data_IF_710346317777
#
_entry.id   IF_710346317777
#
_cell.length_a   1.000
_cell.length_b   1.000
_cell.length_c   1.000
_cell.angle_alpha   90.00
_cell.angle_beta   90.00
_cell.angle_gamma   90.00
#
_symmetry.space_group_name_H-M   'P 1'
#
loop_
_entity.id
_entity.type
_entity.pdbx_description
1 polymer ?
#
# COMPACT_ATOMS: atom_id res chain seq x y z
N UNK A 1 8.07 -12.81 9.52
CA UNK A 1 7.98 -12.23 8.70
C UNK A 1 6.91 -10.87 8.96
N UNK A 2 7.17 -10.06 7.83
CA UNK A 2 6.93 -8.71 7.76
C UNK A 2 6.04 -8.58 7.39
N UNK A 3 4.93 -7.27 7.69
CA UNK A 3 3.92 -6.40 6.53
C UNK A 3 4.22 -5.22 6.42
N UNK A 4 3.52 -5.02 4.74
CA UNK A 4 3.67 -3.79 3.93
C UNK A 4 2.21 -3.42 3.57
N UNK A 5 1.34 -2.44 4.03
CA UNK A 5 0.41 -1.95 3.77
C UNK A 5 0.14 -1.06 2.76
N UNK A 6 0.20 -1.23 1.41
CA UNK A 6 -0.49 -0.39 0.24
C UNK A 6 -1.65 0.41 0.11
N UNK A 7 -1.65 1.57 0.83
CA UNK A 7 -2.68 2.03 1.25
C UNK A 7 -2.51 3.28 0.07
N UNK A 8 -4.12 4.10 0.08
CA UNK A 8 -3.92 5.55 -1.17
C UNK A 8 -5.63 5.11 -1.57
N UNK A 9 -6.25 6.01 -1.94
CA UNK A 9 -7.42 6.36 -2.99
C UNK A 9 -7.50 5.70 -3.67
N UNK A 10 -8.60 5.52 -4.52
CA UNK A 10 -8.72 4.60 -5.81
C UNK A 10 -8.25 5.39 -6.97
N UNK A 11 -7.15 4.66 -7.92
CA UNK A 11 -6.71 4.96 -9.05
C UNK A 11 -4.93 5.83 -8.54
N UNK A 12 -5.02 5.76 -7.41
CA UNK A 12 -4.00 6.61 -7.06
C UNK A 12 -2.35 5.72 -7.20
N UNK A 13 -2.40 5.08 -7.67
CA UNK A 13 -1.24 3.89 -8.15
C UNK A 13 -0.93 2.65 -8.05
N UNK A 14 -1.84 2.38 -6.59
CA UNK A 14 -1.05 1.21 -5.77
C UNK A 14 -0.74 0.05 -6.06
N UNK A 15 -1.61 -0.40 -7.26
CA UNK A 15 -0.72 -1.73 -7.75
C UNK A 15 0.32 -1.64 -8.63
N UNK A 16 0.42 -0.35 -9.40
CA UNK A 16 1.80 0.15 -10.41
C UNK A 16 3.02 -0.07 -8.96
N UNK A 17 2.96 0.50 -8.02
CA UNK A 17 3.62 0.58 -6.79
C UNK A 17 4.06 -0.42 -6.58
N UNK A 18 3.13 -1.45 -6.09
CA UNK A 18 3.28 -2.83 -5.39
C UNK A 18 4.13 -3.36 -6.43
N UNK A 19 4.00 -3.58 -7.17
CA UNK A 19 4.71 -4.36 -8.22
C UNK A 19 5.87 -3.92 -8.28
N UNK A 20 6.24 -2.90 -8.69
CA UNK A 20 7.63 -2.05 -8.64
C UNK A 20 8.27 -2.92 -7.43
N UNK A 21 7.74 -2.16 -6.23
CA UNK A 21 8.48 -2.40 -4.86
C UNK A 21 8.79 -4.34 -4.79
N UNK A 22 7.28 -5.03 -5.67
CA UNK A 22 7.74 -6.72 -5.28
C UNK A 22 8.98 -6.98 -6.17
N UNK A 23 9.01 -6.37 -7.15
CA UNK A 23 10.25 -6.80 -8.18
C UNK A 23 11.86 -6.71 -7.44
N UNK A 24 11.66 -5.01 -6.75
CA UNK A 24 12.51 -4.91 -5.80
C UNK A 24 12.90 -5.57 -4.82
N UNK A 25 12.54 -6.24 -4.00
CA UNK A 25 12.54 -7.04 -2.83
C UNK A 25 12.54 -8.35 -3.27
N UNK A 26 12.44 -8.83 -4.66
CA UNK A 26 12.73 -10.23 -5.47
C UNK A 26 13.90 -10.13 -5.19
N UNK A 27 14.14 -9.26 -6.24
CA UNK A 27 15.92 -8.87 -6.90
C UNK A 27 17.01 -8.82 -5.83
N UNK A 28 16.17 -8.56 -4.50
CA UNK A 28 17.16 -8.26 -3.12
C UNK A 28 16.96 -9.66 -2.56
N UNK A 29 16.35 -10.99 -3.09
CA UNK A 29 16.39 -12.40 -2.62
C UNK A 29 15.77 -12.20 -1.43
N UNK A 30 14.14 -11.40 -1.45
CA UNK A 30 13.39 -11.72 -0.63
C UNK A 30 12.19 -12.29 -0.83
N UNK A 31 11.94 -13.35 0.14
CA UNK A 31 10.53 -14.62 -0.50
C UNK A 31 9.70 -13.86 0.14
N UNK A 32 8.56 -13.08 -0.80
CA UNK A 32 7.28 -12.13 -0.78
C UNK A 32 6.21 -12.92 -0.80
N UNK A 33 4.97 -13.14 -0.17
CA UNK A 33 3.18 -12.76 -0.98
C UNK A 33 2.75 -11.67 -0.49
N UNK A 34 1.81 -12.19 -1.59
CA UNK A 34 0.72 -10.81 -1.86
C UNK A 34 -0.29 -11.20 -1.57
N UNK A 35 -1.14 -10.09 -0.65
CA UNK A 35 -2.38 -10.15 -0.44
C UNK A 35 -3.06 -8.81 -1.17
N UNK A 36 -3.50 -9.50 -2.09
CA UNK A 36 -5.12 -8.64 -2.87
C UNK A 36 -6.33 -8.33 -2.71
N UNK A 37 -7.06 -7.07 -2.21
CA UNK A 37 -8.33 -7.24 -1.93
C UNK A 37 -9.13 -6.22 -2.74
N UNK A 38 -9.62 -6.71 -3.56
CA UNK A 38 -10.52 -5.73 -4.60
C UNK A 38 -11.74 -5.91 -4.30
N UNK A 39 -12.61 -5.13 -4.31
CA UNK A 39 -14.08 -5.22 -4.15
C UNK A 39 -14.92 -5.27 -5.62
N UNK A 40 -14.57 -6.40 -6.44
CA UNK A 40 -15.41 -6.19 -7.87
C UNK A 40 -14.58 -6.41 -8.77
N UNK A 41 -14.80 -7.93 -9.86
CA UNK A 41 -14.53 -8.42 -10.89
C UNK A 41 -13.06 -7.99 -11.18
N UNK A 42 -12.72 -9.25 -11.76
CA UNK A 42 -11.57 -9.31 -12.16
C UNK A 42 -10.03 -8.57 -11.96
N UNK A 43 -9.48 -9.32 -11.22
CA UNK A 43 -7.79 -8.92 -10.22
C UNK A 43 -6.86 -8.41 -11.86
N UNK A 44 -6.29 -7.70 -12.27
CA UNK A 44 -5.94 -7.21 -12.99
C UNK A 44 -4.57 -7.28 -12.60
N UNK A 45 -4.01 -8.33 -13.37
CA UNK A 45 -2.13 -8.75 -13.33
C UNK A 45 -1.89 -9.73 -12.33
N UNK A 46 -3.21 -11.14 -11.71
CA UNK A 46 -2.64 -12.13 -10.96
C UNK A 46 -1.74 -12.82 -12.03
N UNK A 47 -1.51 -12.73 -13.46
CA UNK A 47 -1.12 -13.17 -14.34
C UNK A 47 0.43 -13.21 -14.74
N UNK A 48 0.37 -11.38 -14.21
CA UNK A 48 2.07 -11.16 -14.34
C UNK A 48 3.00 -11.02 -12.87
N UNK A 49 2.30 -11.58 -11.93
CA UNK A 49 2.87 -11.95 -10.76
C UNK A 49 2.89 -12.90 -10.62
N UNK A 50 2.13 -14.24 -11.29
CA UNK A 50 2.28 -15.58 -11.72
C UNK A 50 3.46 -15.77 -12.39
N UNK A 51 3.86 -14.99 -13.55
CA UNK A 51 4.93 -15.08 -14.45
C UNK A 51 6.26 -14.51 -13.89
N UNK A 52 5.73 -13.98 -12.87
CA UNK A 52 7.27 -13.41 -11.66
C UNK A 52 7.25 -14.68 -10.54
N UNK A 53 7.07 -15.86 -10.48
CA UNK A 53 6.87 -16.85 -9.74
C UNK A 53 6.93 -15.93 -8.22
N UNK A 54 5.99 -15.36 -7.81
CA UNK A 54 6.22 -14.81 -6.87
C UNK A 54 4.17 -15.93 -6.45
N UNK A 55 4.19 -15.97 -5.10
CA UNK A 55 2.70 -16.59 -4.65
C UNK A 55 2.07 -15.52 -4.48
N UNK A 56 1.00 -15.70 -5.11
CA UNK A 56 -0.10 -14.41 -4.79
C UNK A 56 -1.43 -15.11 -4.52
N UNK A 57 -1.83 -14.71 -3.12
CA UNK A 57 -3.45 -15.16 -2.45
C UNK A 57 -4.27 -13.84 -2.85
N UNK A 58 -5.54 -14.11 -3.73
CA UNK A 58 -6.30 -13.46 -3.86
C UNK A 58 -6.91 -13.59 -3.00
N UNK A 59 -7.95 -12.64 -2.28
CA UNK A 59 -8.88 -12.81 -1.59
C UNK A 59 -10.12 -12.61 -1.92
N UNK A 60 -11.28 -13.59 -2.38
CA UNK A 60 -12.52 -13.03 -2.58
C UNK A 60 -13.45 -12.85 -2.01
N UNK A 61 -13.66 -11.74 -1.55
CA UNK A 61 -14.73 -11.15 -0.73
C UNK A 61 -15.81 -11.33 -0.93
N UNK A 62 -16.52 -12.26 0.54
CA UNK A 62 -17.77 -11.92 1.12
C UNK A 62 -18.22 -10.38 1.75
N UNK A 63 -18.87 -9.80 1.49
CA UNK A 63 -19.68 -8.32 2.45
C UNK A 63 -19.43 -7.89 2.96
N UNK A 64 -18.62 -6.76 2.62
CA UNK A 64 -18.07 -5.85 3.43
C UNK A 64 -17.69 -5.55 4.83
N UNK A 65 -17.82 -5.23 5.82
CA UNK A 65 -17.17 -4.75 6.83
C UNK A 65 -16.85 -5.44 7.75
N UNK A 66 -17.12 -6.63 8.50
CA UNK A 66 -16.48 -7.05 9.41
C UNK A 66 -15.86 -8.71 8.83
N UNK A 67 -16.41 -9.53 7.48
CA UNK A 67 -15.51 -10.42 6.98
C UNK A 67 -13.72 -9.82 6.45
N UNK A 68 -13.76 -8.86 6.19
CA UNK A 68 -12.83 -8.33 5.74
C UNK A 68 -11.51 -8.61 6.84
N UNK A 69 -11.55 -8.19 7.93
CA UNK A 69 -10.30 -7.97 8.80
C UNK A 69 -9.68 -9.87 9.13
N UNK A 70 -11.05 -10.57 9.78
CA UNK A 70 -11.00 -12.01 10.30
C UNK A 70 -10.49 -12.82 8.65
N UNK A 71 -10.98 -12.34 7.64
CA UNK A 71 -10.32 -13.30 6.10
C UNK A 71 -8.95 -13.05 6.58
N UNK A 72 -8.79 -11.78 6.19
CA UNK A 72 -7.05 -11.24 6.17
C UNK A 72 -6.15 -12.05 7.40
N UNK A 73 -6.68 -11.84 8.57
CA UNK A 73 -5.96 -13.01 9.71
C UNK A 73 -5.66 -14.16 9.24
N UNK A 74 -6.79 -14.39 8.70
CA UNK A 74 -6.63 -16.33 8.33
C UNK A 74 -5.99 -16.51 7.48
N UNK A 75 -5.77 -15.46 6.22
CA UNK A 75 -5.10 -15.82 5.03
C UNK A 75 -3.42 -15.59 5.59
N UNK A 76 -2.80 -14.25 6.34
CA UNK A 76 -1.89 -13.85 6.73
C UNK A 76 -1.33 -15.40 7.52
N UNK A 77 -1.98 -16.03 8.50
CA UNK A 77 -1.39 -17.47 9.25
C UNK A 77 -1.13 -18.17 7.82
N UNK A 78 -2.20 -18.70 7.24
CA UNK A 78 -2.03 -19.74 6.35
C UNK A 78 -0.66 -19.37 5.29
N UNK A 79 -0.19 -18.20 4.98
CA UNK A 79 0.55 -17.67 4.38
C UNK A 79 2.12 -17.43 5.11
N UNK A 80 2.00 -17.53 6.23
CA UNK A 80 3.05 -17.84 7.44
C UNK A 80 3.09 -19.30 7.87
N UNK A 81 1.98 -20.31 7.73
CA UNK A 81 2.15 -21.78 8.01
C UNK A 81 2.97 -21.95 6.38
N UNK A 82 2.36 -21.84 5.76
CA UNK A 82 2.84 -22.95 3.76
C UNK A 82 3.88 -22.05 3.53
N UNK A 83 4.12 -20.92 3.47
CA UNK A 83 5.33 -20.40 2.56
C UNK A 83 6.35 -19.65 3.03
N UNK A 84 6.10 -19.55 4.96
CA UNK A 84 6.99 -18.66 5.87
C UNK A 84 7.85 -17.38 4.80
N UNK A 85 7.41 -16.30 4.22
CA UNK A 85 7.85 -14.77 3.82
C UNK A 85 8.75 -14.68 4.22
N UNK A 86 9.91 -13.67 3.96
CA UNK A 86 10.29 -12.23 4.48
C UNK A 86 9.32 -11.27 4.71
N UNK A 87 8.61 -11.01 3.65
CA UNK A 87 7.35 -9.84 3.56
C UNK A 87 5.87 -10.60 3.15
N UNK A 88 5.01 -9.95 3.48
CA UNK A 88 3.93 -9.79 2.86
C UNK A 88 3.28 -8.47 2.75
N UNK A 89 2.89 -8.25 1.45
CA UNK A 89 2.63 -7.26 0.79
C UNK A 89 0.78 -7.09 0.84
N UNK A 90 -0.07 -6.29 1.53
CA UNK A 90 -1.37 -6.34 1.56
C UNK A 90 -1.55 -4.84 1.04
N UNK A 91 -2.61 -4.90 -0.21
CA UNK A 91 -3.28 -4.08 -0.85
C UNK A 91 -4.65 -4.21 -0.85
N UNK A 92 -5.28 -3.02 0.25
CA UNK A 92 -6.54 -3.00 0.79
C UNK A 92 -7.18 -2.33 -0.41
N UNK A 93 -8.53 -2.47 -0.51
CA UNK A 93 -9.24 -1.29 -1.55
C UNK A 93 -9.14 -0.37 -1.10
N UNK A 94 -9.02 0.95 -2.16
CA UNK A 94 -8.81 2.44 -2.05
C UNK A 94 -9.84 2.66 -0.89
N UNK A 95 -10.53 2.59 -0.58
CA UNK A 95 -11.73 3.51 0.32
C UNK A 95 -11.49 1.84 1.71
N UNK A 96 -10.23 1.23 1.91
CA UNK A 96 -9.61 0.63 3.61
C UNK A 96 -9.29 1.53 4.19
N UNK A 97 -9.39 2.11 5.60
CA UNK A 97 -8.35 2.98 6.65
C UNK A 97 -7.45 1.99 7.22
N UNK A 98 -6.30 1.84 6.19
CA UNK A 98 -4.85 0.82 6.99
C UNK A 98 -4.87 0.73 8.14
N UNK A 99 -5.43 2.20 9.47
CA UNK A 99 -4.92 2.15 10.68
C UNK A 99 -5.61 1.01 11.43
N UNK A 100 -7.29 0.26 10.62
CA UNK A 100 -7.96 -0.74 11.33
C UNK A 100 -7.49 -1.97 10.43
N UNK A 101 -7.17 -1.99 9.69
CA UNK A 101 -5.64 -3.54 9.07
C UNK A 101 -4.95 -3.48 10.18
N UNK A 102 -3.74 -2.38 10.08
CA UNK A 102 -2.56 -2.62 11.14
C UNK A 102 -2.93 -3.19 12.46
N UNK A 103 -3.75 -2.30 13.00
CA UNK A 103 -4.80 -2.45 14.77
C UNK A 103 -4.96 -4.35 14.81
N UNK A 104 -5.22 -4.57 13.80
CA UNK A 104 -6.10 -5.91 14.09
C UNK A 104 -4.97 -6.96 13.38
N UNK A 105 -4.09 -6.75 12.60
CA UNK A 105 -3.16 -7.33 12.63
C UNK A 105 -1.94 -7.24 13.73
N UNK A 106 -1.80 -6.28 14.60
CA UNK A 106 -0.74 -6.12 15.82
C UNK A 106 -1.87 -7.29 16.89
N UNK A 107 -3.07 -7.01 16.93
CA UNK A 107 -3.27 -7.31 17.87
C UNK A 107 -3.80 -9.28 17.77
N UNK A 108 -4.33 -9.57 17.25
CA UNK A 108 -4.33 -11.08 16.28
C UNK A 108 -3.06 -11.91 16.11
N UNK A 109 -1.94 -10.74 15.75
CA UNK A 109 -0.80 -11.98 14.80
C UNK A 109 0.69 -11.20 15.45
N UNK A 110 0.65 -10.68 16.72
CA UNK A 110 1.84 -9.94 17.24
C UNK A 110 3.17 -10.39 16.89
N UNK A 111 3.51 -11.74 16.13
CA UNK A 111 4.58 -11.92 15.39
C UNK A 111 5.30 -11.32 14.16
N UNK A 112 4.06 -10.36 13.74
CA UNK A 112 4.37 -10.10 12.33
C UNK A 112 5.01 -8.82 12.81
N UNK A 113 6.41 -8.58 12.41
CA UNK A 113 6.69 -7.64 13.38
C UNK A 113 7.96 -7.08 12.19
N UNK A 114 8.33 -6.05 11.09
CA UNK A 114 7.42 -4.66 11.56
C UNK A 114 6.34 -4.78 10.39
N UNK A 115 5.63 -3.63 10.96
CA UNK A 115 4.08 -3.35 10.14
C UNK A 115 4.38 -2.39 9.50
N UNK A 116 4.54 -2.13 8.64
CA UNK A 116 5.25 -0.88 7.90
C UNK A 116 3.52 -0.42 6.76
N UNK A 117 2.88 0.84 6.68
CA UNK A 117 1.93 1.14 6.34
C UNK A 117 2.52 2.41 5.25
N UNK A 118 2.67 2.04 3.61
CA UNK A 118 2.89 3.19 2.47
C UNK A 118 1.47 3.81 1.92
N UNK A 119 1.29 5.49 2.10
CA UNK A 119 -0.04 5.68 1.56
C UNK A 119 0.48 6.46 0.31
N UNK A 120 0.10 6.30 -0.60
CA UNK A 120 0.01 7.06 -1.60
C UNK A 120 -1.26 8.15 -2.12
N UNK A 121 -0.56 9.29 -2.06
CA UNK A 121 -1.22 10.73 -2.61
C UNK A 121 -0.97 11.02 -4.04
N UNK A 122 -2.08 10.81 -4.72
CA UNK A 122 -2.31 11.34 -6.04
C UNK A 122 -2.15 12.61 -6.43
N UNK A 123 -1.16 12.95 -6.56
CA UNK A 123 -0.58 14.63 -6.88
C UNK A 123 -1.73 15.27 -7.77
N UNK A 124 -1.75 14.30 -8.92
CA UNK A 124 -3.15 15.33 -10.32
C UNK A 124 -4.26 15.24 -9.77
N UNK A 125 -4.65 14.41 -8.72
CA UNK A 125 -6.08 14.93 -8.65
C UNK A 125 -6.38 15.35 -7.19
N UNK A 126 -5.22 15.68 -6.44
CA UNK A 126 -5.09 15.95 -5.46
C UNK A 126 -6.20 17.40 -4.80
N UNK A 127 -6.31 18.19 -5.31
CA UNK A 127 -7.08 19.31 -5.37
C UNK A 127 -8.36 18.66 -5.58
N UNK A 128 -9.31 18.38 -6.12
CA UNK A 128 -10.51 17.09 -5.98
C UNK A 128 -11.15 16.67 -4.80
N UNK A 129 -9.66 15.44 -5.05
CA UNK A 129 -9.99 14.28 -3.99
C UNK A 129 -10.03 15.49 -2.48
N UNK A 130 -9.02 16.08 -2.08
CA UNK A 130 -9.17 16.39 -0.13
C UNK A 130 -10.22 17.49 -0.35
N UNK A 131 -11.47 17.62 -1.05
CA UNK A 131 -12.64 18.20 -0.79
C UNK A 131 -13.75 17.38 -0.97
N UNK A 132 -13.61 16.01 -1.80
CA UNK A 132 -14.65 15.19 -2.30
C UNK A 132 -14.50 13.80 -0.72
N UNK A 133 -13.73 13.80 -0.82
CA UNK A 133 -13.07 12.68 -0.01
C UNK A 133 -12.06 13.29 0.99
N UNK A 134 -12.16 14.21 2.11
CA UNK A 134 -11.79 14.67 3.09
C UNK A 134 -11.00 13.67 4.35
N UNK A 135 -11.97 13.42 4.44
CA UNK A 135 -12.17 12.14 6.47
C UNK A 135 -11.47 10.92 5.51
N UNK A 136 -11.63 10.48 4.43
CA UNK A 136 -10.81 9.17 3.94
C UNK A 136 -9.63 9.33 4.37
N UNK A 137 -9.28 10.48 3.26
CA UNK A 137 -7.64 10.54 2.43
C UNK A 137 -6.94 10.94 4.14
N UNK A 138 -7.52 12.16 4.62
CA UNK A 138 -6.85 12.34 6.00
C UNK A 138 -6.94 11.00 6.80
N UNK A 139 -7.10 10.17 7.08
CA UNK A 139 -7.30 8.87 7.29
C UNK A 139 -6.31 8.08 6.88
N UNK A 140 -6.31 7.51 5.79
CA UNK A 140 -5.20 7.26 5.15
C UNK A 140 -3.30 7.77 5.65
N UNK A 141 -3.37 8.89 5.58
CA UNK A 141 -2.24 10.04 5.37
C UNK A 141 -1.75 9.85 6.93
N UNK A 142 -3.07 9.63 8.15
CA UNK A 142 -2.36 9.62 9.46
C UNK A 142 -1.59 8.34 9.72
N UNK A 143 -2.48 7.25 9.47
CA UNK A 143 -1.69 6.33 9.35
C UNK A 143 -0.75 5.53 8.69
N UNK A 144 -0.56 6.37 7.95
CA UNK A 144 1.33 6.12 7.40
C UNK A 144 2.55 6.50 7.95
N UNK A 145 3.65 5.52 7.81
CA UNK A 145 4.64 5.39 8.25
C UNK A 145 5.41 6.26 6.88
N UNK A 146 5.21 5.83 5.81
CA UNK A 146 5.82 6.49 4.49
C UNK A 146 4.67 7.20 3.48
N UNK A 147 4.75 8.17 3.03
CA UNK A 147 3.86 8.77 2.27
C UNK A 147 4.54 9.00 1.01
N UNK A 148 3.98 8.14 -0.23
CA UNK A 148 4.21 8.10 -1.37
C UNK A 148 3.57 9.29 -2.26
N UNK A 149 4.32 10.29 -2.98
CA UNK A 149 3.20 11.40 -3.42
C UNK A 149 3.81 10.90 -5.02
N UNK A 150 2.56 10.24 -5.41
CA UNK A 150 2.80 9.74 -6.78
C UNK A 150 2.27 10.52 -7.87
N UNK A 151 2.57 10.31 -9.28
CA UNK A 151 2.17 11.08 -10.24
C UNK A 151 2.77 12.27 -10.20
N UNK A 152 4.24 12.96 -9.91
CA UNK A 152 4.80 13.73 -9.85
C UNK A 152 5.11 14.40 -11.17
N UNK A 153 4.70 13.49 -11.97
CA UNK A 153 5.47 13.78 -13.70
C UNK A 153 4.50 14.49 -14.76
N UNK A 154 2.75 14.18 -13.70
CA UNK A 154 2.00 14.99 -14.05
C UNK A 154 1.61 16.18 -13.73
N UNK A 155 2.02 16.83 -12.84
CA UNK A 155 2.35 18.19 -11.83
C UNK A 155 3.45 18.93 -11.77
N UNK A 156 3.27 20.18 -11.57
CA UNK A 156 4.59 21.08 -12.18
C UNK A 156 5.40 21.18 -10.16
N UNK A 157 6.31 22.20 -10.20
CA UNK A 157 7.20 22.22 -9.09
C UNK A 157 5.81 22.64 -7.89
N UNK A 158 4.97 23.60 -8.28
CA UNK A 158 4.33 24.39 -7.10
C UNK A 158 2.92 23.62 -6.86
N UNK A 159 2.50 22.44 -7.59
CA UNK A 159 1.58 21.89 -7.61
C UNK A 159 2.35 20.74 -6.46
N UNK A 160 3.41 20.11 -6.59
CA UNK A 160 3.93 19.23 -5.55
C UNK A 160 4.17 19.94 -4.64
N UNK A 161 4.55 21.31 -4.61
CA UNK A 161 4.94 21.81 -2.99
C UNK A 161 3.54 21.81 -2.67
N UNK A 162 2.48 22.46 -2.99
CA UNK A 162 1.17 22.79 -2.61
C UNK A 162 0.42 20.73 -1.94
N UNK A 163 0.86 19.96 -2.78
CA UNK A 163 0.50 18.69 -2.18
C UNK A 163 1.47 18.39 -1.09
N UNK A 164 2.57 18.58 -0.72
CA UNK A 164 3.40 18.19 0.13
C UNK A 164 3.07 18.83 1.32
N UNK A 165 2.65 20.38 1.27
CA UNK A 165 2.34 21.25 1.97
C UNK A 165 1.34 20.55 3.10
N UNK A 166 -0.01 20.25 2.32
CA UNK A 166 -1.61 19.93 2.60
C UNK A 166 -1.09 18.52 3.40
N UNK A 167 -0.12 17.27 2.79
CA UNK A 167 -0.02 16.34 3.33
C UNK A 167 0.32 16.55 4.95
N UNK A 168 1.55 17.14 4.83
CA UNK A 168 2.77 17.82 6.03
C UNK A 168 1.44 18.10 6.94
N UNK A 169 0.41 18.55 7.10
CA UNK A 169 -0.61 19.23 7.98
C UNK A 169 -1.33 17.50 8.55
N UNK A 170 -1.57 16.61 7.88
CA UNK A 170 -2.46 15.58 8.15
C UNK A 170 -1.38 14.49 8.74
N UNK A 171 -0.15 14.42 8.71
CA UNK A 171 1.11 13.77 9.12
C UNK A 171 2.76 14.50 9.01
N UNK A 172 2.72 14.83 10.27
CA UNK A 172 3.90 15.73 10.69
C UNK A 172 5.16 15.08 10.19
N UNK A 173 5.28 13.88 10.95
CA UNK A 173 6.55 12.71 11.43
C UNK A 173 6.92 11.82 9.74
N UNK A 174 6.18 11.38 9.25
CA UNK A 174 6.41 10.22 8.09
C UNK A 174 7.15 10.87 7.20
N UNK A 175 8.25 10.64 6.33
CA UNK A 175 8.76 10.66 5.14
C UNK A 175 8.23 11.34 4.27
N UNK A 176 7.69 11.98 3.74
CA UNK A 176 6.97 12.23 2.08
C UNK A 176 8.23 11.90 0.96
N UNK A 177 7.95 11.44 0.23
CA UNK A 177 8.68 10.42 -0.67
C UNK A 177 8.04 11.26 -2.29
N UNK A 178 8.67 11.74 -2.94
CA UNK A 178 7.55 12.21 -4.24
C UNK A 178 8.40 10.93 -5.49
N UNK A 179 7.33 10.55 -5.73
CA UNK A 179 7.11 8.75 -7.21
C UNK A 179 6.56 9.22 -8.21
N UNK A 180 6.95 8.68 -9.43
CA UNK A 180 6.04 8.39 -10.74
C UNK A 180 6.35 7.04 -10.94
N UNK A 181 5.02 6.17 -10.29
CA UNK A 181 5.14 4.43 -10.32
C UNK A 181 5.13 4.54 -11.67
N UNK A 182 4.15 5.33 -12.21
CA UNK A 182 4.56 4.40 -14.30
C UNK A 182 6.09 4.33 -14.81
N UNK A 183 6.57 5.29 -14.27
CA UNK A 183 8.22 5.20 -14.27
C UNK A 183 9.12 4.85 -13.65
N UNK A 184 8.78 5.01 -13.05
CA UNK A 184 9.75 3.91 -11.32
C UNK A 184 10.47 5.28 -11.01
N UNK A 185 10.39 6.50 -11.53
CA UNK A 185 10.83 7.52 -10.72
C UNK A 185 10.42 7.59 -9.31
N UNK A 186 11.98 7.82 -8.24
CA UNK A 186 11.81 7.93 -7.08
C UNK A 186 11.26 6.32 -5.87
N UNK A 187 10.93 5.30 -7.16
CA UNK A 187 10.71 4.32 -6.02
C UNK A 187 12.06 3.70 -5.41
N UNK A 188 13.08 3.99 -6.07
CA UNK A 188 13.82 3.58 -5.27
C UNK A 188 14.34 4.17 -3.71
N UNK A 189 14.31 5.39 -4.01
CA UNK A 189 14.08 6.49 -2.30
C UNK A 189 12.59 5.75 -1.47
N UNK A 190 12.14 5.93 -2.45
CA UNK A 190 10.76 5.08 -1.31
C UNK A 190 11.13 3.81 -0.93
N UNK A 191 11.35 2.74 -1.48
CA UNK A 191 11.83 1.37 -1.25
C UNK A 191 13.19 1.60 0.16
N UNK A 192 14.15 2.29 -0.20
CA UNK A 192 15.03 2.28 1.06
C UNK A 192 14.20 3.01 2.58
N UNK A 193 13.54 4.22 1.83
CA UNK A 193 12.41 4.79 3.13
C UNK A 193 11.44 3.50 3.90
N UNK A 194 11.00 2.83 3.21
CA UNK A 194 9.85 1.49 4.13
C UNK A 194 11.13 0.61 4.55
N UNK A 195 12.56 0.13 4.28
CA UNK A 195 13.23 -0.81 4.95
C UNK A 195 13.79 0.36 6.56
N UNK A 196 13.71 1.36 6.50
CA UNK A 196 14.46 1.96 7.80
C UNK A 196 13.16 1.93 9.08
#
# INVERSE_FOLDING_TARGET
MKLLCVAGFLGSGKTTLLLDLARRMTAASLRLAIVENEIGAIGVDGDFVREAGLPVRELFGGCVCCTLQTGLVATLRAIAADYDPDWVIVEPTGLAAPGDITTSVRALLPHIDPIRVVTLVDAERWEMLSQVVEPLITAQIAAADVIAVNKVDTVDGEGLAAVTAAVRRSNAAAPIVPVAAATGAGVQALYEALLT
#
